data_IF_109644061014
#
_entry.id   IF_109644061014
#
_cell.length_a   1.000
_cell.length_b   1.000
_cell.length_c   1.000
_cell.angle_alpha   90.00
_cell.angle_beta   90.00
_cell.angle_gamma   90.00
#
_symmetry.space_group_name_H-M   'P 1'
#
loop_
_entity.id
_entity.type
_entity.pdbx_description
1 polymer ?
#
# COMPACT_ATOMS: atom_id res chain seq x y z
N UNK A 1 -15.64 1.98 16.44
CA UNK A 1 -16.48 1.15 15.95
C UNK A 1 -17.28 0.30 17.23
N UNK A 2 -18.14 -0.30 16.99
CA UNK A 2 -19.30 -1.23 17.94
C UNK A 2 -18.49 -1.24 19.28
N UNK A 3 -17.04 -2.11 19.14
CA UNK A 3 -16.12 -3.32 20.45
C UNK A 3 -15.94 -1.99 21.06
N UNK A 4 -15.56 -0.84 20.24
CA UNK A 4 -14.90 0.59 21.54
C UNK A 4 -15.97 0.74 22.72
N UNK A 5 -17.45 0.81 22.55
CA UNK A 5 -18.21 1.09 22.89
C UNK A 5 -18.57 0.00 24.62
N UNK A 6 -17.83 -0.87 24.45
CA UNK A 6 -18.29 -2.05 25.24
C UNK A 6 -16.66 -2.74 25.62
N UNK A 7 -15.76 -1.96 25.63
CA UNK A 7 -14.75 -2.25 25.87
C UNK A 7 -14.48 -2.22 27.89
N UNK A 8 -14.99 -1.93 28.33
CA UNK A 8 -14.89 -1.37 29.81
C UNK A 8 -15.53 -2.98 30.32
N UNK A 9 -16.94 -3.36 29.27
CA UNK A 9 -17.21 -5.06 29.95
C UNK A 9 -17.15 -5.87 29.69
N UNK A 10 -16.21 -6.04 28.92
CA UNK A 10 -15.40 -7.28 27.95
C UNK A 10 -14.36 -7.27 27.43
N UNK A 11 -13.55 -8.32 27.35
CA UNK A 11 -12.02 -7.98 26.36
C UNK A 11 -12.53 -7.78 24.95
N UNK A 12 -11.84 -6.80 24.83
CA UNK A 12 -12.11 -6.59 22.65
C UNK A 12 -12.13 -8.00 22.10
N UNK A 13 -10.92 -8.77 22.42
CA UNK A 13 -10.84 -10.11 22.16
C UNK A 13 -12.29 -11.26 21.69
N UNK A 14 -12.84 -11.01 22.75
CA UNK A 14 -13.90 -11.44 23.14
C UNK A 14 -15.05 -10.96 22.32
N UNK A 15 -15.87 -9.94 22.60
CA UNK A 15 -15.98 -9.20 21.34
C UNK A 15 -16.14 -9.06 20.23
N UNK A 16 -14.98 -9.43 19.29
CA UNK A 16 -14.79 -9.32 18.34
C UNK A 16 -15.11 -10.90 17.94
N UNK A 17 -14.76 -11.75 18.81
CA UNK A 17 -15.09 -13.01 18.44
C UNK A 17 -16.55 -12.99 18.62
N UNK A 18 -17.81 -12.59 19.47
CA UNK A 18 -18.82 -12.56 19.65
C UNK A 18 -19.74 -12.50 18.17
N UNK A 19 -18.44 -10.95 17.47
CA UNK A 19 -19.58 -10.43 16.71
C UNK A 19 -18.42 -10.76 14.81
N UNK A 20 -17.87 -12.23 15.13
CA UNK A 20 -17.54 -12.52 13.89
C UNK A 20 -16.31 -11.40 13.30
N UNK A 21 -15.72 -10.67 14.26
CA UNK A 21 -14.99 -9.72 13.28
C UNK A 21 -13.91 -10.02 13.75
N UNK A 22 -12.69 -10.11 12.21
CA UNK A 22 -11.85 -10.64 12.23
C UNK A 22 -10.90 -9.43 13.18
N UNK A 23 -9.29 -9.89 13.88
CA UNK A 23 -8.37 -9.49 14.52
C UNK A 23 -8.26 -7.72 13.96
N UNK A 24 -7.60 -7.90 12.47
CA UNK A 24 -7.48 -6.60 12.00
C UNK A 24 -8.34 -5.54 11.62
N UNK A 25 -9.58 -6.02 12.06
CA UNK A 25 -10.56 -4.56 12.24
C UNK A 25 -10.39 -3.34 13.29
N UNK A 26 -9.43 -4.51 14.42
CA UNK A 26 -9.30 -3.21 15.31
C UNK A 26 -7.44 -2.18 14.62
N UNK A 27 -7.04 -2.28 13.88
CA UNK A 27 -5.66 -1.96 13.91
C UNK A 27 -6.47 -1.19 12.44
N UNK A 28 -7.33 -1.10 12.23
CA UNK A 28 -8.06 -0.40 10.70
C UNK A 28 -9.22 0.57 11.41
N UNK A 29 -9.09 1.94 11.50
CA UNK A 29 -10.00 2.85 11.49
C UNK A 29 -10.80 2.99 10.17
N UNK A 30 -12.01 3.12 9.89
CA UNK A 30 -12.54 3.69 9.12
C UNK A 30 -12.56 5.15 9.21
N UNK A 31 -11.43 5.78 8.11
CA UNK A 31 -11.83 6.96 7.89
C UNK A 31 -13.01 7.79 7.59
N UNK A 32 -13.98 9.24 7.90
CA UNK A 32 -14.79 9.46 6.80
C UNK A 32 -13.69 10.24 5.97
N UNK A 33 -14.82 10.19 4.22
CA UNK A 33 -13.84 11.22 3.42
C UNK A 33 -13.89 10.23 2.49
N UNK A 34 -13.43 10.80 1.23
CA UNK A 34 -13.21 10.53 0.33
C UNK A 34 -12.13 9.33 -0.15
N UNK A 35 -12.39 7.88 -1.01
CA UNK A 35 -11.69 6.65 -0.40
C UNK A 35 -10.29 6.92 -1.80
N UNK A 36 -9.43 6.48 -0.85
CA UNK A 36 -8.47 6.13 -1.53
C UNK A 36 -8.61 6.30 -3.14
N UNK A 37 -7.61 6.71 -3.52
CA UNK A 37 -7.32 6.59 -5.17
C UNK A 37 -7.25 5.07 -5.76
N UNK A 38 -8.25 4.57 -6.53
CA UNK A 38 -8.11 2.85 -7.23
C UNK A 38 -6.65 2.67 -7.81
N UNK A 39 -6.40 1.52 -7.68
CA UNK A 39 -5.46 1.06 -8.22
C UNK A 39 -4.98 1.73 -9.69
N UNK A 40 -3.73 2.07 -10.06
CA UNK A 40 -3.85 2.56 -12.05
C UNK A 40 -3.37 1.43 -12.02
N UNK A 41 -3.75 1.08 -13.31
CA UNK A 41 -3.11 -0.29 -14.66
C UNK A 41 -2.19 0.66 -15.52
N UNK A 42 -1.91 1.73 -15.50
CA UNK A 42 -0.81 2.06 -16.84
C UNK A 42 -0.33 3.03 -15.78
N UNK A 43 1.05 3.48 -16.36
CA UNK A 43 1.58 4.78 -15.77
C UNK A 43 1.92 5.81 -17.21
N UNK A 44 1.66 7.13 -16.83
CA UNK A 44 2.00 7.84 -17.96
C UNK A 44 3.77 8.04 -18.01
N UNK A 45 4.23 7.77 -19.15
CA UNK A 45 5.37 7.89 -19.43
C UNK A 45 5.60 8.41 -21.25
N UNK A 46 6.58 9.90 -21.04
CA UNK A 46 6.59 10.38 -21.99
C UNK A 46 5.17 10.39 -23.42
N UNK A 47 4.22 11.06 -22.58
CA UNK A 47 3.22 10.76 -23.38
C UNK A 47 2.54 9.75 -23.90
N UNK A 48 3.18 8.68 -23.33
CA UNK A 48 2.28 7.15 -23.64
C UNK A 48 1.66 6.54 -22.26
N UNK A 49 0.94 5.41 -22.49
CA UNK A 49 0.29 4.79 -21.19
C UNK A 49 1.46 3.52 -20.86
N UNK A 50 2.25 3.13 -20.34
CA UNK A 50 2.92 1.97 -19.92
C UNK A 50 1.94 1.23 -18.73
N UNK A 51 1.90 -0.43 -19.50
CA UNK A 51 1.53 -0.99 -18.20
C UNK A 51 2.46 -1.17 -16.79
N UNK A 52 1.92 -0.97 -15.75
CA UNK A 52 2.44 -0.69 -14.36
C UNK A 52 3.49 -2.49 -14.06
N UNK A 53 3.11 -3.20 -15.14
CA UNK A 53 3.74 -5.02 -14.78
C UNK A 53 5.69 -4.03 -15.78
N UNK A 54 5.14 -3.28 -16.85
CA UNK A 54 6.93 -3.15 -17.64
C UNK A 54 7.48 -2.28 -16.50
N UNK A 55 6.83 -1.18 -15.84
CA UNK A 55 7.75 -0.47 -15.05
C UNK A 55 8.06 -0.92 -14.06
N UNK A 56 7.25 -1.66 -12.88
CA UNK A 56 7.66 -3.15 -12.12
C UNK A 56 9.31 -4.09 -12.90
N UNK A 57 9.08 -3.79 -13.81
CA UNK A 57 10.11 -5.03 -14.04
C UNK A 57 12.16 -4.25 -14.74
N UNK A 58 11.31 -3.18 -14.99
CA UNK A 58 12.64 -1.74 -14.93
C UNK A 58 13.16 -1.40 -13.89
N UNK A 59 12.23 -1.53 -12.54
CA UNK A 59 12.82 -1.27 -11.20
C UNK A 59 13.45 -2.42 -11.01
N UNK A 60 12.99 -3.84 -10.94
CA UNK A 60 13.76 -4.46 -10.86
C UNK A 60 15.35 -5.30 -11.55
N UNK A 61 15.45 -4.49 -12.89
CA UNK A 61 16.17 -4.41 -13.66
C UNK A 61 17.22 -3.53 -12.71
N UNK A 62 17.33 -2.14 -12.29
CA UNK A 62 17.82 -1.56 -12.11
C UNK A 62 18.47 -1.70 -10.51
N UNK A 63 17.70 -2.22 -9.76
CA UNK A 63 18.09 -2.77 -8.32
C UNK A 63 18.64 -4.14 -8.18
N UNK A 64 19.24 -4.88 -9.79
CA UNK A 64 19.56 -6.03 -9.54
C UNK A 64 21.44 -5.91 -9.66
N UNK A 65 21.31 -4.53 -9.64
CA UNK A 65 23.00 -4.64 -9.90
C UNK A 65 23.96 -5.06 -8.59
N UNK A 66 25.10 -4.90 -8.18
CA UNK A 66 25.66 -5.29 -7.26
C UNK A 66 25.87 -4.39 -6.56
N UNK A 67 25.95 -3.64 -5.61
CA UNK A 67 25.96 -2.63 -4.38
C UNK A 67 25.11 -1.64 -4.65
N UNK A 68 23.53 -2.26 -4.06
CA UNK A 68 22.42 -1.65 -4.23
C UNK A 68 22.61 -0.40 -3.10
N UNK A 69 23.09 0.28 -2.41
CA UNK A 69 22.83 1.74 -1.73
C UNK A 69 21.67 2.68 -2.34
N UNK A 70 20.61 1.86 -2.86
CA UNK A 70 19.32 2.54 -3.68
C UNK A 70 18.15 2.83 -2.60
N UNK A 71 18.36 3.91 -2.44
CA UNK A 71 16.77 4.09 -1.47
C UNK A 71 15.31 4.41 -2.95
N UNK A 72 14.33 5.00 -2.29
CA UNK A 72 13.83 4.95 -3.14
C UNK A 72 13.78 6.56 -3.92
N UNK A 73 14.27 6.69 -3.09
CA UNK A 73 14.79 8.34 -4.16
C UNK A 73 15.70 8.09 -5.16
N UNK A 74 16.72 7.36 -5.07
CA UNK A 74 18.17 6.86 -5.86
C UNK A 74 17.00 6.42 -7.03
N UNK A 75 16.42 4.93 -6.95
CA UNK A 75 15.46 4.39 -7.93
C UNK A 75 14.62 5.60 -9.06
N UNK A 76 13.95 6.65 -8.06
CA UNK A 76 13.25 7.16 -8.89
C UNK A 76 14.14 8.05 -9.59
N UNK A 77 14.89 8.53 -9.17
CA UNK A 77 15.91 9.46 -10.02
C UNK A 77 16.71 8.79 -11.28
N UNK A 78 16.95 7.26 -11.03
CA UNK A 78 17.82 6.81 -12.43
C UNK A 78 16.33 6.15 -13.28
N UNK A 79 14.97 6.19 -12.50
CA UNK A 79 13.95 5.73 -13.42
C UNK A 79 13.99 6.76 -14.38
N UNK A 80 13.98 8.23 -13.79
CA UNK A 80 13.70 9.05 -14.48
C UNK A 80 14.78 9.60 -15.83
N UNK A 81 16.23 9.03 -14.90
CA UNK A 81 17.17 9.46 -15.72
C UNK A 81 16.72 8.67 -16.94
N UNK A 82 16.29 7.22 -17.29
CA UNK A 82 15.99 6.55 -18.41
C UNK A 82 14.99 6.77 -19.16
N UNK A 83 14.18 7.79 -18.60
CA UNK A 83 13.33 8.62 -19.90
C UNK A 83 12.39 9.03 -18.77
#
# INVERSE_FOLDING_TARGET
>A
MIVQHYSDRAAVTVLSQWLGLPRSTLYYTPRPGKRGKKPSTHTLYHGSMVPNEEVVDKIKELISGPYNAYGYQSVHDDLRQLG
#
